data_IF_188709095060
#
_entry.id   IF_188709095060
#
_cell.length_a   1.000
_cell.length_b   1.000
_cell.length_c   1.000
_cell.angle_alpha   90.00
_cell.angle_beta   90.00
_cell.angle_gamma   90.00
#
_symmetry.space_group_name_H-M   'P 1'
#
loop_
_entity.id
_entity.type
_entity.pdbx_description
1 polymer ?
#
# COMPACT_ATOMS: atom_id res chain seq x y z
N UNK A 1 26.54 -3.46 3.14
CA UNK A 1 27.89 -4.72 3.58
C UNK A 1 27.66 -4.34 4.88
N UNK A 2 27.47 -5.23 5.67
CA UNK A 2 27.67 -5.43 6.87
C UNK A 2 27.20 -6.79 7.85
N UNK A 3 27.15 -7.37 7.28
CA UNK A 3 26.35 -9.20 7.60
C UNK A 3 27.14 -10.31 7.55
N UNK A 4 28.25 -10.34 7.78
CA UNK A 4 28.92 -11.70 8.14
C UNK A 4 30.23 -11.82 9.17
N UNK A 5 30.20 -10.79 10.30
CA UNK A 5 30.77 -11.14 11.51
C UNK A 5 30.19 -11.96 12.69
N UNK A 6 29.00 -12.07 12.80
CA UNK A 6 28.60 -12.31 14.18
C UNK A 6 27.70 -13.88 14.11
N UNK A 7 28.18 -14.63 13.00
CA UNK A 7 28.32 -16.09 12.77
C UNK A 7 28.87 -17.11 13.39
N UNK A 8 30.36 -16.44 13.48
CA UNK A 8 31.30 -17.49 13.80
C UNK A 8 31.57 -17.88 15.47
N UNK A 9 31.31 -16.82 16.37
CA UNK A 9 31.65 -17.65 17.71
C UNK A 9 30.38 -18.50 18.05
N UNK A 10 29.14 -19.17 17.53
CA UNK A 10 28.15 -19.61 18.02
C UNK A 10 28.68 -21.38 17.28
N UNK A 11 29.17 -21.24 15.93
CA UNK A 11 29.26 -22.94 15.18
C UNK A 11 30.45 -23.39 15.66
N UNK A 12 31.38 -22.55 16.51
CA UNK A 12 32.11 -23.33 17.48
C UNK A 12 32.01 -24.48 18.88
N UNK A 13 31.07 -23.70 19.46
CA UNK A 13 30.52 -24.22 20.79
C UNK A 13 30.20 -25.48 20.84
N UNK A 14 29.65 -25.94 20.29
CA UNK A 14 29.31 -27.61 19.69
C UNK A 14 30.57 -28.96 19.67
N UNK A 15 31.26 -28.34 19.09
CA UNK A 15 32.66 -28.85 18.87
C UNK A 15 33.70 -28.65 20.51
N UNK A 16 34.10 -27.89 20.86
CA UNK A 16 34.26 -27.72 22.24
C UNK A 16 33.90 -28.44 23.44
N UNK A 17 32.91 -28.44 23.62
CA UNK A 17 32.06 -29.73 24.95
C UNK A 17 32.22 -30.59 24.25
N UNK A 18 32.07 -31.70 22.89
CA UNK A 18 32.71 -33.36 23.20
C UNK A 18 34.60 -33.28 23.35
N UNK A 19 35.31 -32.20 22.99
CA UNK A 19 36.84 -32.43 22.59
C UNK A 19 37.41 -32.39 24.01
N UNK A 20 36.76 -31.41 24.76
CA UNK A 20 37.17 -31.01 26.55
C UNK A 20 36.21 -32.42 27.18
N UNK A 21 35.57 -32.92 26.76
CA UNK A 21 34.88 -33.96 27.70
C UNK A 21 35.74 -35.59 27.08
N UNK A 22 36.18 -35.47 25.69
CA UNK A 22 36.93 -36.18 25.06
C UNK A 22 38.04 -36.39 26.34
N UNK A 23 38.44 -35.36 26.29
CA UNK A 23 39.98 -35.47 26.97
C UNK A 23 39.92 -35.50 28.79
N UNK A 24 39.30 -35.42 29.25
CA UNK A 24 39.02 -35.75 30.62
C UNK A 24 38.45 -37.33 30.68
N UNK A 25 37.58 -37.63 29.76
CA UNK A 25 37.70 -39.15 29.69
C UNK A 25 38.43 -40.02 29.63
N UNK A 26 39.81 -39.28 28.33
CA UNK A 26 40.71 -40.23 28.59
C UNK A 26 41.35 -40.16 29.83
N UNK A 27 41.74 -38.64 30.55
CA UNK A 27 42.11 -38.75 31.86
C UNK A 27 41.67 -39.75 32.97
N UNK A 28 40.52 -40.29 32.84
CA UNK A 28 40.33 -40.54 33.85
C UNK A 28 39.17 -40.14 35.03
N UNK A 29 38.92 -38.62 34.55
CA UNK A 29 38.37 -37.68 35.45
C UNK A 29 36.80 -37.76 35.56
N UNK A 30 36.52 -38.10 34.17
CA UNK A 30 34.93 -38.28 33.66
C UNK A 30 34.50 -39.95 32.96
N UNK A 31 33.40 -40.18 33.52
CA UNK A 31 32.88 -41.69 32.46
C UNK A 31 32.24 -41.16 31.61
N UNK A 32 32.28 -42.18 30.40
CA UNK A 32 31.72 -41.69 28.74
C UNK A 32 30.06 -41.87 28.88
N UNK A 33 29.36 -42.29 30.11
CA UNK A 33 28.03 -41.99 30.16
C UNK A 33 27.81 -40.55 30.78
N UNK A 34 28.39 -40.03 31.74
CA UNK A 34 28.51 -38.83 32.42
C UNK A 34 28.75 -37.85 31.28
N UNK A 35 29.41 -38.13 30.38
CA UNK A 35 29.68 -37.12 28.81
C UNK A 35 28.27 -37.07 28.16
N UNK A 36 28.24 -38.13 27.80
CA UNK A 36 27.30 -38.68 27.31
C UNK A 36 25.22 -37.81 27.92
N UNK A 37 25.65 -38.03 29.24
CA UNK A 37 24.23 -37.38 30.15
C UNK A 37 24.43 -35.81 30.04
N UNK A 38 25.58 -35.08 30.37
CA UNK A 38 25.64 -33.96 29.81
C UNK A 38 25.80 -32.87 28.83
N UNK A 39 25.85 -33.84 27.35
CA UNK A 39 25.47 -33.50 25.86
C UNK A 39 24.09 -33.64 26.09
N UNK A 40 23.33 -34.63 26.83
CA UNK A 40 21.86 -34.45 26.51
C UNK A 40 21.05 -33.30 27.38
N UNK A 41 21.35 -33.00 28.47
CA UNK A 41 21.17 -32.37 29.24
C UNK A 41 21.24 -30.83 29.03
N UNK A 42 22.46 -30.60 28.38
CA UNK A 42 22.90 -29.08 27.31
C UNK A 42 21.99 -29.23 26.42
N UNK A 43 21.67 -30.02 25.30
CA UNK A 43 20.96 -29.95 24.52
C UNK A 43 19.48 -29.52 24.95
N UNK A 44 18.67 -30.33 26.29
CA UNK A 44 17.64 -29.44 26.15
C UNK A 44 17.54 -28.13 26.99
N UNK A 45 18.79 -27.70 27.25
CA UNK A 45 18.90 -26.25 27.92
C UNK A 45 19.18 -25.29 26.72
N UNK A 46 19.93 -25.59 25.57
CA UNK A 46 20.41 -24.50 24.17
C UNK A 46 19.20 -24.68 23.76
N UNK A 47 18.41 -25.57 23.34
CA UNK A 47 17.25 -25.61 22.07
C UNK A 47 16.02 -24.74 22.53
N UNK A 48 15.56 -24.54 23.87
CA UNK A 48 14.62 -23.18 24.04
C UNK A 48 15.27 -22.03 24.29
N UNK A 49 16.75 -21.76 24.30
CA UNK A 49 17.18 -20.43 24.00
C UNK A 49 17.01 -20.07 22.52
N UNK A 50 17.20 -21.03 21.86
CA UNK A 50 17.37 -21.25 20.27
C UNK A 50 16.24 -20.09 19.96
N UNK A 51 14.82 -20.94 20.14
CA UNK A 51 13.76 -20.65 20.21
C UNK A 51 13.68 -19.39 20.36
N UNK A 52 13.79 -19.12 21.72
CA UNK A 52 13.26 -17.39 21.86
C UNK A 52 14.04 -16.39 21.11
N UNK A 53 15.36 -16.47 20.93
CA UNK A 53 15.70 -15.91 19.41
C UNK A 53 14.89 -15.79 18.24
N UNK A 54 14.51 -16.85 17.82
CA UNK A 54 13.18 -16.89 16.74
C UNK A 54 12.21 -16.20 17.25
N UNK A 55 11.56 -16.44 18.33
CA UNK A 55 10.27 -15.66 18.89
C UNK A 55 10.66 -14.11 18.29
N UNK A 56 11.51 -13.57 18.76
CA UNK A 56 12.34 -12.05 18.34
C UNK A 56 11.56 -11.78 17.75
N UNK A 57 12.32 -12.61 16.32
CA UNK A 57 12.53 -12.56 15.04
C UNK A 57 10.96 -11.92 14.69
N UNK A 58 10.15 -12.93 14.84
CA UNK A 58 8.68 -13.23 14.26
C UNK A 58 8.25 -12.13 14.82
N UNK A 59 8.20 -11.45 15.79
CA UNK A 59 7.61 -10.21 16.31
C UNK A 59 8.21 -9.35 16.04
N UNK A 60 9.42 -8.96 15.13
CA UNK A 60 9.21 -7.91 14.34
C UNK A 60 8.93 -8.44 12.85
N UNK A 61 8.50 -9.23 12.33
CA UNK A 61 7.87 -9.46 10.95
C UNK A 61 6.66 -9.49 11.36
N UNK A 62 5.99 -9.76 12.55
CA UNK A 62 4.09 -9.54 12.79
C UNK A 62 4.33 -7.80 12.58
N UNK A 63 5.16 -7.38 13.37
CA UNK A 63 4.47 -5.88 13.49
C UNK A 63 4.85 -5.23 12.13
N UNK A 64 5.65 -5.94 11.37
CA UNK A 64 5.88 -4.81 9.82
C UNK A 64 4.33 -5.31 9.04
N UNK A 65 3.52 -6.83 9.35
CA UNK A 65 2.76 -7.28 9.09
C UNK A 65 0.85 -6.30 9.22
N UNK A 66 1.48 -6.36 10.83
CA UNK A 66 0.51 -5.45 11.20
C UNK A 66 0.39 -4.15 10.65
N UNK A 67 1.52 -3.46 10.21
CA UNK A 67 2.34 -2.16 9.99
C UNK A 67 1.24 -2.17 8.50
N UNK A 68 1.18 -2.76 7.71
CA UNK A 68 1.12 -3.12 6.58
C UNK A 68 -0.33 -3.25 6.22
N UNK A 69 -0.93 -3.97 6.97
CA UNK A 69 -2.53 -4.28 7.26
C UNK A 69 -3.36 -2.95 7.49
N UNK A 70 -2.75 -2.02 8.61
CA UNK A 70 -3.20 -1.07 9.33
C UNK A 70 -3.18 0.32 8.18
N UNK A 71 -2.14 0.29 7.09
CA UNK A 71 -2.35 0.79 6.19
C UNK A 71 -3.38 0.60 5.20
N UNK A 72 -3.44 -0.38 4.76
CA UNK A 72 -5.02 -0.76 4.16
C UNK A 72 -6.53 -0.35 4.79
N UNK A 73 -6.25 -0.71 6.23
CA UNK A 73 -7.40 -0.87 6.88
C UNK A 73 -8.18 1.08 7.24
N UNK A 74 -6.77 1.59 7.96
CA UNK A 74 -6.93 3.10 7.50
C UNK A 74 -6.82 3.95 6.55
N UNK A 75 -7.00 3.19 5.21
CA UNK A 75 -6.66 4.17 4.10
C UNK A 75 -8.85 4.25 3.90
N UNK A 76 -9.24 5.63 3.72
CA UNK A 76 -10.59 6.10 3.76
C UNK A 76 -11.21 5.11 2.43
N UNK A 77 -12.59 5.05 2.40
CA UNK A 77 -13.01 4.33 1.08
C UNK A 77 -13.45 5.52 0.43
N UNK A 78 -13.34 5.31 -0.84
CA UNK A 78 -13.82 6.04 -1.49
C UNK A 78 -15.40 6.88 -2.03
N UNK A 79 -16.25 5.50 -1.45
CA UNK A 79 -17.63 5.60 -1.42
C UNK A 79 -17.60 4.79 -0.40
N UNK A 80 -18.01 5.84 0.89
CA UNK A 80 -18.29 5.07 1.79
C UNK A 80 -20.16 5.55 2.61
N UNK A 81 -20.07 5.28 3.70
CA UNK A 81 -21.85 5.41 3.56
C UNK A 81 -21.87 7.32 3.57
N UNK A 82 -21.38 7.84 3.65
CA UNK A 82 -21.48 9.49 3.38
C UNK A 82 -21.65 9.62 1.55
N UNK A 83 -20.91 8.85 1.07
CA UNK A 83 -21.63 9.05 -0.48
C UNK A 83 -22.70 8.12 -0.92
N UNK A 84 -23.27 6.89 -0.23
CA UNK A 84 -24.45 6.64 -0.33
C UNK A 84 -25.55 7.48 -0.19
N UNK A 85 -25.27 8.51 1.06
CA UNK A 85 -26.48 9.25 1.02
C UNK A 85 -26.96 10.13 0.19
N UNK A 86 -26.03 10.50 -0.75
CA UNK A 86 -26.19 11.44 -1.81
C UNK A 86 -26.91 11.12 -2.87
N UNK A 87 -27.39 12.57 -3.41
CA UNK A 87 -28.37 12.36 -4.71
C UNK A 87 -28.10 11.41 -5.54
N UNK A 88 -28.52 10.26 -6.22
CA UNK A 88 -28.32 9.87 -7.34
C UNK A 88 -28.35 10.68 -8.75
N UNK A 89 -27.21 11.21 -9.01
CA UNK A 89 -27.48 11.68 -10.08
C UNK A 89 -28.53 11.22 -11.38
N UNK A 90 -29.46 12.36 -12.13
CA UNK A 90 -30.64 11.17 -12.96
C UNK A 90 -29.74 11.51 -14.16
N UNK A 91 -30.61 10.63 -15.56
CA UNK A 91 -29.70 11.00 -16.81
C UNK A 91 -29.45 12.16 -17.22
N UNK A 92 -27.71 12.14 -17.69
CA UNK A 92 -27.41 13.47 -18.06
C UNK A 92 -27.51 13.67 -19.80
N UNK A 93 -27.26 14.99 -19.50
CA UNK A 93 -27.27 15.67 -21.35
C UNK A 93 -25.75 15.68 -21.90
N UNK A 94 -25.21 16.23 -20.63
CA UNK A 94 -23.42 16.63 -20.58
C UNK A 94 -23.21 17.55 -21.10
N UNK A 95 -23.68 18.84 -20.29
CA UNK A 95 -23.39 19.91 -20.24
C UNK A 95 -22.48 20.47 -18.38
N UNK A 96 -21.02 20.58 -19.42
CA UNK A 96 -20.36 20.61 -17.71
C UNK A 96 -19.18 21.69 -17.91
N UNK A 97 -19.72 22.57 -16.56
CA UNK A 97 -19.16 23.72 -16.10
C UNK A 97 -18.14 23.64 -15.04
N UNK A 98 -16.61 24.09 -15.36
CA UNK A 98 -15.48 24.24 -14.38
C UNK A 98 -15.56 25.59 -14.04
N UNK A 99 -15.68 25.83 -12.44
CA UNK A 99 -15.85 27.12 -11.91
C UNK A 99 -14.89 27.03 -11.01
N UNK A 100 -13.72 27.62 -11.08
CA UNK A 100 -12.96 27.96 -10.12
C UNK A 100 -11.55 27.14 -10.37
N UNK A 101 -11.67 25.89 -10.41
CA UNK A 101 -11.09 24.75 -10.49
C UNK A 101 -9.55 24.64 -10.43
N UNK A 102 -9.09 24.36 -9.52
CA UNK A 102 -7.51 24.21 -8.57
C UNK A 102 -7.31 22.71 -8.51
N UNK A 103 -6.19 22.76 -8.70
CA UNK A 103 -5.96 21.23 -8.38
C UNK A 103 -4.44 21.19 -8.34
N UNK A 104 -4.13 20.05 -7.40
CA UNK A 104 -2.61 19.10 -7.52
C UNK A 104 -2.50 18.31 -6.64
N UNK A 105 -1.55 17.26 -6.54
CA UNK A 105 -1.38 15.59 -6.44
C UNK A 105 -1.23 15.89 -4.99
N UNK A 106 -0.39 16.93 -4.30
CA UNK A 106 -0.15 17.27 -3.25
C UNK A 106 -0.38 18.28 -2.82
N UNK A 107 -0.27 18.98 -1.18
CA UNK A 107 -1.13 20.27 -0.91
C UNK A 107 0.66 20.94 -0.88
N UNK A 108 1.58 20.23 -1.48
CA UNK A 108 2.83 21.26 -0.84
C UNK A 108 3.33 20.99 -1.93
N UNK A 109 2.69 20.71 -3.44
CA UNK A 109 2.99 20.83 -4.89
C UNK A 109 2.83 21.99 -5.28
N UNK A 110 3.18 22.49 -6.62
CA UNK A 110 2.55 23.68 -7.60
C UNK A 110 1.36 22.54 -8.21
N UNK A 111 0.09 23.68 -7.92
CA UNK A 111 -1.06 23.47 -8.92
C UNK A 111 -0.30 23.08 -10.28
N UNK A 112 -1.39 21.55 -10.70
CA UNK A 112 -1.76 21.17 -12.08
C UNK A 112 -3.06 21.84 -12.56
N UNK A 113 -3.58 22.40 -12.35
CA UNK A 113 -4.59 23.24 -12.76
C UNK A 113 -4.77 24.49 -11.69
N UNK A 114 -4.93 25.31 -12.29
CA UNK A 114 -5.00 26.84 -11.60
C UNK A 114 -6.31 27.38 -12.33
N UNK A 115 -7.16 27.46 -11.86
CA UNK A 115 -7.82 28.99 -11.72
C UNK A 115 -8.76 28.38 -13.31
N UNK A 116 -9.02 26.96 -13.65
CA UNK A 116 -10.11 26.35 -14.85
C UNK A 116 -11.26 26.75 -14.89
N UNK A 117 -11.53 27.78 -15.29
CA UNK A 117 -13.28 28.11 -15.86
C UNK A 117 -13.12 27.75 -17.50
N UNK A 118 -14.36 26.64 -17.52
CA UNK A 118 -14.59 25.92 -18.96
C UNK A 118 -15.85 25.67 -18.61
N UNK A 119 -16.49 25.61 -19.86
CA UNK A 119 -17.92 25.61 -20.25
C UNK A 119 -18.03 24.61 -21.45
N UNK A 120 -18.63 23.49 -21.20
CA UNK A 120 -18.76 22.49 -22.26
C UNK A 120 -20.13 22.38 -22.77
N UNK A 121 -20.65 22.84 -23.60
CA UNK A 121 -22.35 22.32 -23.39
C UNK A 121 -22.70 21.38 -24.42
N UNK A 122 -23.45 19.98 -24.07
CA UNK A 122 -24.06 19.21 -24.61
C UNK A 122 -24.05 19.12 -25.61
N UNK A 123 -23.73 17.76 -26.20
CA UNK A 123 -23.80 17.24 -27.26
C UNK A 123 -22.61 17.94 -28.59
N UNK A 124 -21.50 18.44 -27.95
CA UNK A 124 -20.10 19.24 -28.80
C UNK A 124 -19.22 18.25 -28.12
N UNK A 125 -18.45 18.13 -29.44
CA UNK A 125 -17.20 17.41 -29.42
C UNK A 125 -16.21 18.82 -28.87
N UNK A 126 -15.30 18.51 -27.83
CA UNK A 126 -14.51 19.03 -27.53
C UNK A 126 -12.84 18.57 -27.53
N UNK A 127 -11.99 19.50 -28.44
CA UNK A 127 -10.27 18.69 -28.08
C UNK A 127 -9.74 19.63 -27.71
N UNK A 128 -8.84 18.39 -26.42
CA UNK A 128 -8.02 19.46 -25.36
C UNK A 128 -6.59 19.16 -25.92
N UNK A 129 -6.09 20.53 -26.11
CA UNK A 129 -4.46 20.64 -27.04
C UNK A 129 -3.60 21.15 -25.61
N UNK A 130 -2.11 20.87 -25.88
CA UNK A 130 -1.29 21.33 -25.26
C UNK A 130 0.09 20.60 -24.95
N UNK A 131 0.90 21.21 -24.81
CA UNK A 131 2.25 20.36 -23.98
C UNK A 131 2.02 18.93 -23.05
N UNK A 132 3.05 18.36 -23.44
CA UNK A 132 2.85 17.37 -22.31
C UNK A 132 3.07 17.68 -20.52
N UNK A 133 2.58 17.18 -19.42
CA UNK A 133 2.75 17.79 -18.43
C UNK A 133 1.43 19.00 -18.13
N UNK A 134 0.64 19.43 -19.30
CA UNK A 134 0.24 21.04 -19.05
C UNK A 134 -0.96 20.54 -18.31
N UNK A 135 -1.55 19.20 -17.89
CA UNK A 135 -2.91 19.00 -17.07
C UNK A 135 -4.24 18.55 -17.79
N UNK A 136 -4.01 18.23 -19.19
CA UNK A 136 -5.00 17.40 -19.74
C UNK A 136 -5.49 16.49 -19.33
N UNK A 137 -4.81 15.45 -19.22
CA UNK A 137 -5.23 14.30 -18.43
C UNK A 137 -5.55 14.07 -17.35
N UNK A 138 -5.48 15.34 -16.33
CA UNK A 138 -5.74 15.03 -14.88
C UNK A 138 -7.28 16.17 -14.93
N UNK A 139 -6.97 16.99 -15.85
CA UNK A 139 -8.82 17.76 -15.98
C UNK A 139 -9.75 16.80 -16.49
N UNK A 140 -9.56 15.78 -17.56
CA UNK A 140 -10.13 14.65 -17.72
C UNK A 140 -10.96 13.85 -16.38
N UNK A 141 -9.37 13.35 -15.57
CA UNK A 141 -9.85 12.06 -14.83
C UNK A 141 -10.57 13.26 -13.40
N UNK A 142 -10.80 14.56 -12.92
CA UNK A 142 -11.77 15.27 -12.31
C UNK A 142 -13.05 14.59 -12.60
N UNK A 143 -13.61 14.80 -13.68
CA UNK A 143 -15.08 14.76 -14.27
C UNK A 143 -15.44 13.55 -13.82
N UNK A 144 -14.93 12.21 -13.74
CA UNK A 144 -15.70 11.18 -12.95
C UNK A 144 -15.08 10.85 -11.30
N UNK A 145 -14.68 12.33 -10.90
CA UNK A 145 -14.01 12.05 -9.66
C UNK A 145 -13.38 11.06 -9.21
N UNK A 146 -11.95 11.14 -10.19
CA UNK A 146 -11.27 10.00 -9.39
C UNK A 146 -10.15 10.62 -8.90
N UNK A 147 -10.14 12.51 -8.88
CA UNK A 147 -9.14 12.93 -8.03
C UNK A 147 -10.70 14.16 -7.29
N UNK A 148 -10.41 14.38 -6.69
CA UNK A 148 -11.07 15.88 -6.13
C UNK A 148 -10.23 17.09 -5.67
N UNK A 149 -11.36 18.47 -6.54
CA UNK A 149 -10.51 19.49 -6.58
C UNK A 149 -10.35 19.93 -5.47
N UNK A 150 -8.86 20.87 -5.23
CA UNK A 150 -8.71 21.56 -3.82
C UNK A 150 -9.64 22.91 -3.44
N UNK A 151 -9.72 23.68 -5.05
CA UNK A 151 -10.99 24.48 -4.66
C UNK A 151 -11.86 24.53 -5.59
N UNK A 152 -12.98 25.33 -6.13
CA UNK A 152 -14.00 25.42 -6.91
C UNK A 152 -14.91 24.40 -7.38
N UNK A 153 -15.61 24.25 -8.34
CA UNK A 153 -16.39 23.19 -8.47
C UNK A 153 -16.61 22.57 -9.53
N UNK A 154 -17.21 21.64 -10.00
CA UNK A 154 -17.80 20.91 -11.08
C UNK A 154 -19.02 20.79 -11.13
N UNK A 155 -20.13 21.49 -11.66
CA UNK A 155 -21.21 21.37 -12.10
C UNK A 155 -21.50 20.32 -13.81
N UNK A 156 -22.52 19.49 -13.59
CA UNK A 156 -23.14 18.09 -14.78
C UNK A 156 -24.02 18.50 -14.84
N UNK A 157 -25.03 19.18 -15.71
CA UNK A 157 -26.50 19.29 -15.73
C UNK A 157 -26.29 20.13 -14.72
N UNK A 158 -26.11 21.13 -14.05
CA UNK A 158 -27.08 21.33 -13.17
C UNK A 158 -26.52 20.85 -11.78
N UNK A 159 -26.11 19.89 -11.32
CA UNK A 159 -25.16 18.86 -10.50
C UNK A 159 -24.06 19.27 -10.02
N UNK A 160 -23.75 19.71 -8.94
CA UNK A 160 -22.15 19.06 -8.56
C UNK A 160 -21.93 17.67 -8.36
N UNK A 161 -20.99 17.81 -9.03
CA UNK A 161 -20.63 15.99 -8.54
C UNK A 161 -20.18 15.49 -7.06
N UNK A 162 -19.64 16.82 -6.34
CA UNK A 162 -19.07 16.62 -5.07
C UNK A 162 -20.06 16.36 -4.03
N UNK A 163 -21.63 16.72 -4.61
CA UNK A 163 -22.64 16.13 -4.16
C UNK A 163 -24.04 15.17 -4.54
N UNK A 164 -23.46 14.46 -5.76
CA UNK A 164 -23.93 13.36 -6.30
C UNK A 164 -23.20 11.83 -5.87
N UNK A 165 -24.06 11.07 -5.66
CA UNK A 165 -24.06 9.68 -5.53
C UNK A 165 -22.59 9.60 -6.76
N UNK A 166 -21.88 8.79 -6.41
CA UNK A 166 -20.49 8.42 -6.97
C UNK A 166 -20.72 7.22 -8.12
N UNK A 167 -21.57 6.52 -7.54
CA UNK A 167 -21.79 5.25 -8.89
C UNK A 167 -22.70 5.91 -9.77
N UNK A 168 -23.51 6.06 -9.10
CA UNK A 168 -24.61 7.27 -10.13
C UNK A 168 -24.08 8.10 -11.12
N UNK A 169 -22.82 8.55 -11.16
CA UNK A 169 -22.39 9.80 -11.97
C UNK A 169 -20.92 8.51 -12.85
N UNK A 170 -20.26 7.64 -12.02
CA UNK A 170 -19.45 7.22 -12.98
C UNK A 170 -20.51 5.74 -14.21
N UNK A 171 -21.53 5.79 -13.43
CA UNK A 171 -22.69 4.73 -14.93
C UNK A 171 -22.39 5.91 -15.88
N UNK A 172 -22.20 6.90 -15.85
CA UNK A 172 -22.88 7.52 -16.93
C UNK A 172 -21.76 8.45 -18.10
N UNK A 173 -20.50 8.12 -17.32
CA UNK A 173 -19.34 8.83 -18.29
C UNK A 173 -18.31 7.47 -18.26
N UNK A 174 -18.05 7.54 -19.49
CA UNK A 174 -17.56 6.38 -20.27
C UNK A 174 -16.25 7.32 -20.77
N UNK A 175 -14.72 6.16 -19.85
CA UNK A 175 -13.23 6.51 -20.10
C UNK A 175 -12.18 5.83 -21.10
N UNK A 176 -12.21 6.28 -21.90
CA UNK A 176 -10.88 5.66 -22.54
C UNK A 176 -9.46 5.82 -22.13
N UNK A 177 -8.76 5.61 -21.06
CA UNK A 177 -7.37 5.46 -21.17
C UNK A 177 -6.46 5.20 -22.01
N UNK A 178 -5.34 5.99 -22.02
CA UNK A 178 -3.78 5.86 -22.70
C UNK A 178 -3.50 4.37 -22.91
N UNK A 179 -3.70 3.85 -21.55
CA UNK A 179 -3.13 2.58 -20.93
C UNK A 179 -4.42 1.52 -20.96
N UNK A 180 -4.67 0.87 -21.37
CA UNK A 180 -5.98 0.21 -21.13
C UNK A 180 -5.34 -0.55 -20.23
N UNK A 181 -5.57 -1.34 -19.34
CA UNK A 181 -5.52 -2.76 -18.37
C UNK A 181 -6.81 -3.26 -19.44
N UNK A 182 -6.61 -4.20 -19.65
CA UNK A 182 -7.15 -5.36 -20.02
C UNK A 182 -7.15 -6.67 -19.25
N UNK A 183 -8.43 -6.79 -18.50
CA UNK A 183 -8.28 -8.38 -17.66
C UNK A 183 -8.41 -9.44 -18.89
N UNK A 184 -7.97 -10.53 -19.16
CA UNK A 184 -8.32 -12.09 -19.51
C UNK A 184 -9.47 -12.59 -18.76
N UNK A 185 -10.62 -13.13 -19.85
CA UNK A 185 -11.65 -13.05 -19.49
C UNK A 185 -12.84 -12.92 -20.72
N UNK A 186 -14.19 -13.83 -20.93
CA UNK A 186 -14.84 -13.51 -21.76
C UNK A 186 -16.26 -12.40 -21.32
N UNK A 187 -16.11 -11.63 -22.25
CA UNK A 187 -17.14 -10.60 -22.34
C UNK A 187 -18.80 -10.99 -22.25
#
# INVERSE_FOLDING_TARGET
VCRHTSQVPLQRSPLLVPRVGATLVLKGELTLGQLIAFRIISGYVTQPLLRLSSIWQNIQELKVSFERLADVIDTPQESGDVDKAKVPLPPIKGDVYFENVNFSFRPNLPPVLKDINLQIKAGTFVGVVGQSGSGKSTLVKLLPRLYAPQSGRIVLDGYDIDKVELYSLRRQIGIVPQDPLLFSGTI
#
